data_IF_660181682405
#
_entry.id   IF_660181682405
#
_cell.length_a   1.000
_cell.length_b   1.000
_cell.length_c   1.000
_cell.angle_alpha   90.00
_cell.angle_beta   90.00
_cell.angle_gamma   90.00
#
_symmetry.space_group_name_H-M   'P 1'
#
loop_
_entity.id
_entity.type
_entity.pdbx_description
1 polymer ?
#
# COMPACT_ATOMS: atom_id res chain seq x y z
N UNK A 1 -16.87 3.25 4.13
CA UNK A 1 -15.60 3.33 4.49
C UNK A 1 -15.79 5.09 5.37
N UNK A 2 -15.67 4.87 6.71
CA UNK A 2 -16.41 5.85 7.69
C UNK A 2 -14.71 6.96 7.67
N UNK A 3 -14.52 7.74 9.29
CA UNK A 3 -13.65 8.26 9.36
C UNK A 3 -12.65 8.15 9.81
N UNK A 4 -12.60 7.13 10.36
CA UNK A 4 -11.62 6.44 11.01
C UNK A 4 -10.72 5.98 9.52
N UNK A 5 -11.17 5.01 8.97
CA UNK A 5 -10.41 4.86 7.21
C UNK A 5 -9.81 5.85 6.55
N UNK A 6 -10.38 6.90 6.64
CA UNK A 6 -9.85 8.21 6.23
C UNK A 6 -8.76 8.71 6.76
N UNK A 7 -8.88 9.18 8.49
CA UNK A 7 -7.46 9.02 9.04
C UNK A 7 -6.21 8.42 8.91
N UNK A 8 -6.84 6.95 8.94
CA UNK A 8 -5.50 5.71 8.45
C UNK A 8 -5.09 6.02 7.14
N UNK A 9 -5.44 6.60 6.09
CA UNK A 9 -5.12 6.62 4.27
C UNK A 9 -4.42 7.70 4.71
N UNK A 10 -5.39 9.24 5.56
CA UNK A 10 -3.72 10.24 5.54
C UNK A 10 -2.82 9.77 6.27
N UNK A 11 -2.77 9.14 7.36
CA UNK A 11 -1.14 8.39 7.95
C UNK A 11 -0.76 7.88 6.86
N UNK A 12 -1.10 7.21 5.67
CA UNK A 12 -0.31 6.49 4.64
C UNK A 12 0.22 7.51 3.78
N UNK A 13 -0.49 8.62 3.32
CA UNK A 13 0.28 9.06 2.40
C UNK A 13 0.74 10.45 2.93
N UNK A 14 0.91 10.45 4.02
CA UNK A 14 2.04 11.32 4.67
C UNK A 14 3.48 10.41 4.94
N UNK A 15 3.15 8.93 4.67
CA UNK A 15 4.66 7.87 5.11
C UNK A 15 4.91 7.61 3.40
N UNK A 16 3.77 7.83 2.53
CA UNK A 16 4.75 8.18 1.24
C UNK A 16 5.39 9.72 0.75
N UNK A 17 4.82 10.50 1.78
CA UNK A 17 5.27 12.02 1.42
C UNK A 17 7.00 11.73 2.17
N UNK A 18 6.95 11.32 3.45
CA UNK A 18 8.18 10.77 3.63
C UNK A 18 8.91 9.81 3.20
N UNK A 19 8.70 9.14 2.01
CA UNK A 19 9.12 8.40 1.52
C UNK A 19 9.92 8.89 0.22
N UNK A 20 9.07 10.09 -0.76
CA UNK A 20 9.71 11.15 -1.59
C UNK A 20 10.55 11.93 -0.79
N UNK A 21 10.69 12.17 0.28
CA UNK A 21 11.33 13.34 1.06
C UNK A 21 12.75 12.60 1.08
N UNK A 22 12.68 10.93 1.08
CA UNK A 22 13.70 10.37 1.43
C UNK A 22 14.50 10.43 0.21
N UNK A 23 14.33 10.33 -0.35
CA UNK A 23 14.22 10.00 -2.25
C UNK A 23 13.88 8.40 -2.43
N UNK A 24 12.64 7.82 -1.85
CA UNK A 24 12.08 6.50 -2.52
C UNK A 24 10.95 6.96 -3.22
N UNK A 25 9.86 6.11 -3.34
CA UNK A 25 8.90 5.80 -4.33
C UNK A 25 7.70 6.48 -3.28
N UNK A 26 6.85 7.16 -3.66
CA UNK A 26 5.56 7.61 -3.12
C UNK A 26 4.61 6.28 -2.50
N UNK A 27 5.23 5.60 -1.59
CA UNK A 27 4.28 4.59 -0.67
C UNK A 27 4.23 4.63 0.61
N UNK A 28 3.18 4.29 1.51
CA UNK A 28 2.85 3.89 2.75
C UNK A 28 1.78 3.34 2.98
N UNK A 29 2.44 2.64 4.03
CA UNK A 29 1.13 1.92 5.01
C UNK A 29 0.80 1.83 6.31
N UNK A 30 0.20 1.12 7.02
CA UNK A 30 -0.05 0.90 8.17
C UNK A 30 -0.84 -0.78 8.40
N UNK A 31 -0.33 -1.05 9.45
CA UNK A 31 -1.25 -2.78 10.15
C UNK A 31 -2.07 -2.15 11.39
N UNK A 32 -3.42 -2.13 11.25
CA UNK A 32 -3.98 -1.64 12.29
C UNK A 32 -4.84 -3.02 12.82
N UNK A 33 -4.54 -3.47 14.13
CA UNK A 33 -5.56 -4.69 14.33
C UNK A 33 -7.14 -4.11 14.70
N UNK A 34 -7.71 -5.57 15.16
CA UNK A 34 -8.91 -5.39 15.10
C UNK A 34 -9.72 -4.29 16.22
N UNK A 35 -8.89 -3.94 17.28
CA UNK A 35 -9.76 -3.12 18.08
C UNK A 35 -8.85 -1.44 17.72
N UNK A 36 -8.43 -1.36 16.51
CA UNK A 36 -8.02 -0.11 16.41
C UNK A 36 -6.65 0.05 16.11
N UNK A 37 -6.09 -0.46 17.05
CA UNK A 37 -4.52 0.06 17.62
C UNK A 37 -3.46 -0.19 16.48
N UNK A 38 -2.51 0.75 15.79
CA UNK A 38 -1.55 1.01 14.57
C UNK A 38 -0.83 -0.15 14.83
N UNK A 39 -0.46 -1.09 14.46
CA UNK A 39 0.62 -2.66 14.85
C UNK A 39 1.72 -2.16 14.23
N UNK A 40 1.81 -1.49 12.90
CA UNK A 40 3.16 -1.41 12.53
C UNK A 40 2.87 -0.15 10.89
N UNK A 41 3.76 0.46 10.77
CA UNK A 41 4.20 1.75 10.23
C UNK A 41 5.00 1.28 9.02
N UNK A 42 5.08 1.42 7.90
CA UNK A 42 6.45 1.53 7.35
C UNK A 42 5.90 2.19 5.58
N UNK A 43 7.11 2.73 4.87
CA UNK A 43 6.85 3.01 4.01
C UNK A 43 8.05 2.65 2.10
N UNK A 44 7.73 2.68 1.32
CA UNK A 44 9.12 2.60 0.77
C UNK A 44 10.11 2.75 0.77
N UNK A 45 10.81 1.59 0.31
CA UNK A 45 12.89 2.23 0.45
C UNK A 45 13.51 1.58 -0.43
N UNK A 46 13.13 1.81 -1.74
CA UNK A 46 13.55 0.89 -3.09
C UNK A 46 15.10 1.58 -3.32
N UNK A 47 14.92 2.61 -2.91
CA UNK A 47 16.23 3.50 -3.10
C UNK A 47 17.68 3.07 -3.03
N UNK A 48 17.66 1.96 -1.72
CA UNK A 48 19.07 1.59 -1.27
C UNK A 48 19.39 0.31 -1.98
N UNK A 49 18.80 -0.02 -3.08
CA UNK A 49 18.80 -1.25 -4.29
C UNK A 49 18.33 -2.16 -4.09
N UNK A 50 17.01 -2.22 -3.21
CA UNK A 50 16.30 -4.04 -3.35
C UNK A 50 14.67 -3.03 -3.48
N UNK A 51 14.57 -3.52 -5.03
CA UNK A 51 13.30 -3.42 -5.01
C UNK A 51 12.31 -3.99 -4.91
N UNK A 52 11.92 -4.58 -3.32
CA UNK A 52 11.33 -5.67 -2.93
C UNK A 52 10.80 -4.93 -1.67
N UNK A 53 11.83 -3.68 -1.42
CA UNK A 53 11.25 -2.92 -0.33
C UNK A 53 10.24 -2.20 -0.25
N UNK A 54 8.95 -2.76 -0.54
CA UNK A 54 7.85 -2.33 -0.50
C UNK A 54 6.73 -2.33 0.90
N UNK A 55 6.57 -1.72 1.56
CA UNK A 55 5.77 -1.30 3.03
C UNK A 55 4.45 -2.77 3.28
N UNK A 56 4.06 -2.70 2.19
CA UNK A 56 2.97 -3.70 2.11
C UNK A 56 3.60 -4.95 2.34
N UNK A 57 5.06 -5.19 1.97
CA UNK A 57 5.43 -6.58 1.98
C UNK A 57 6.12 -6.82 3.08
N UNK A 58 6.49 -5.97 3.88
CA UNK A 58 6.91 -5.66 5.05
C UNK A 58 5.88 -6.10 6.52
N UNK A 59 4.70 -5.41 6.28
CA UNK A 59 3.35 -5.89 7.18
C UNK A 59 3.44 -7.15 6.74
N UNK A 60 3.09 -8.01 5.45
CA UNK A 60 3.01 -9.35 5.56
C UNK A 60 3.98 -10.09 6.20
N UNK A 61 4.95 -9.72 5.97
CA UNK A 61 6.23 -10.71 6.88
C UNK A 61 6.32 -10.17 8.11
N UNK A 62 6.01 -9.46 8.84
CA UNK A 62 5.75 -8.93 10.25
C UNK A 62 4.51 -9.46 11.05
N UNK A 63 3.67 -9.30 10.07
CA UNK A 63 1.98 -10.17 10.56
C UNK A 63 2.68 -11.75 11.06
N UNK A 64 3.33 -12.30 9.57
CA UNK A 64 3.50 -13.93 10.05
C UNK A 64 4.12 -13.94 11.50
N UNK A 65 5.40 -13.08 12.00
CA UNK A 65 6.10 -13.58 12.62
C UNK A 65 5.48 -12.91 14.10
N UNK A 66 4.60 -12.11 13.63
CA UNK A 66 3.79 -11.72 15.58
C UNK A 66 2.57 -11.82 15.91
N UNK A 67 1.79 -11.99 14.86
CA UNK A 67 0.34 -12.10 14.80
C UNK A 67 -0.54 -13.65 14.71
N UNK A 68 -0.85 -14.17 15.77
CA UNK A 68 -1.87 -15.46 15.35
C UNK A 68 -2.64 -15.30 14.24
N UNK A 69 -3.04 -16.49 13.20
CA UNK A 69 -3.66 -16.36 12.09
C UNK A 69 -4.59 -15.59 12.43
N UNK A 70 -5.58 -15.72 13.83
CA UNK A 70 -6.94 -15.39 13.93
C UNK A 70 -6.96 -13.58 13.71
N UNK A 71 -5.53 -13.07 14.35
CA UNK A 71 -5.39 -12.00 14.41
C UNK A 71 -4.97 -11.24 13.44
N UNK A 72 -4.22 -11.91 12.36
CA UNK A 72 -4.25 -11.17 10.81
C UNK A 72 -5.59 -11.59 10.26
N UNK A 73 -6.49 -12.34 10.29
CA UNK A 73 -7.55 -12.52 9.59
C UNK A 73 -8.95 -10.87 10.01
N UNK A 74 -8.21 -10.44 10.99
CA UNK A 74 -9.13 -9.24 11.67
C UNK A 74 -8.05 -8.02 11.90
N UNK A 75 -7.60 -8.24 11.34
CA UNK A 75 -6.12 -6.91 10.78
C UNK A 75 -6.62 -6.38 9.84
N UNK A 76 -6.20 -4.99 9.87
CA UNK A 76 -6.79 -4.19 8.88
C UNK A 76 -5.30 -3.51 7.84
N UNK A 77 -4.54 -3.70 6.76
CA UNK A 77 -3.82 -2.60 6.57
C UNK A 77 -4.43 -1.61 5.71
N UNK A 78 -4.26 -0.31 5.97
CA UNK A 78 -4.02 0.62 5.13
C UNK A 78 -2.99 0.89 4.18
N UNK A 79 -3.29 1.90 2.77
CA UNK A 79 -2.16 1.78 2.33
C UNK A 79 -2.52 3.19 0.97
N UNK A 80 -1.44 3.72 0.67
CA UNK A 80 -1.58 5.12 -0.08
C UNK A 80 -1.94 4.26 -1.43
N UNK A 81 -1.40 3.33 -1.95
CA UNK A 81 -1.68 2.98 -3.15
C UNK A 81 -1.74 1.16 -2.72
N UNK A 82 -2.88 0.88 -4.46
CA UNK A 82 -3.31 -0.77 -4.39
C UNK A 82 -2.30 -1.66 -4.04
N UNK A 83 -1.92 -2.45 -3.32
CA UNK A 83 -0.96 -3.85 -3.78
C UNK A 83 -0.41 -3.76 -4.97
N UNK A 84 0.67 -4.31 -5.39
CA UNK A 84 1.19 -4.79 -6.10
C UNK A 84 1.24 -6.11 -6.27
N UNK A 85 1.18 -6.88 -7.59
CA UNK A 85 1.10 -8.72 -7.32
C UNK A 85 1.78 -9.05 -6.41
N UNK A 86 3.04 -8.47 -6.32
CA UNK A 86 3.69 -9.32 -4.80
C UNK A 86 3.48 -9.28 -3.96
N UNK A 87 3.26 -8.17 -3.27
CA UNK A 87 2.40 -7.62 -2.11
C UNK A 87 1.24 -8.24 -2.05
N UNK A 88 0.25 -8.37 -3.13
CA UNK A 88 -1.28 -9.10 -2.74
C UNK A 88 -0.74 -10.21 -2.69
N UNK A 89 0.04 -10.85 -3.06
CA UNK A 89 0.22 -12.87 -3.01
C UNK A 89 0.57 -12.90 -1.51
N UNK A 90 1.64 -11.98 -1.17
CA UNK A 90 1.84 -12.30 0.12
C UNK A 90 1.07 -11.87 1.16
N UNK A 91 0.37 -10.79 0.90
CA UNK A 91 -1.21 -10.59 1.55
C UNK A 91 -2.22 -11.71 2.28
N UNK A 92 -2.54 -12.40 0.95
CA UNK A 92 -3.13 -13.67 0.73
C UNK A 92 -2.81 -14.88 1.62
N UNK A 93 -1.54 -15.33 1.32
CA UNK A 93 -0.60 -15.99 1.90
C UNK A 93 -0.44 -16.01 3.39
N UNK A 94 -0.69 -14.97 3.79
CA UNK A 94 0.00 -14.86 5.10
C UNK A 94 -1.61 -14.84 5.83
N UNK A 95 -2.76 -14.71 5.21
CA UNK A 95 -3.82 -14.81 5.68
C UNK A 95 -4.70 -13.46 6.40
N UNK A 96 -4.16 -12.27 6.12
CA UNK A 96 -4.27 -10.90 6.30
C UNK A 96 -5.38 -10.13 6.02
N UNK A 97 -6.46 -9.63 6.81
CA UNK A 97 -7.74 -9.39 6.56
C UNK A 97 -7.81 -8.38 5.30
N UNK A 98 -8.90 -7.39 5.71
CA UNK A 98 -9.10 -6.44 4.68
C UNK A 98 -8.20 -5.19 4.07
N UNK A 99 -7.91 -4.80 3.47
CA UNK A 99 -7.29 -3.63 2.79
C UNK A 99 -7.95 -2.46 2.26
N UNK A 100 -7.64 -1.63 2.89
CA UNK A 100 -8.19 -0.18 2.39
C UNK A 100 -7.38 0.38 1.62
N UNK A 101 -7.18 1.21 0.42
CA UNK A 101 -6.75 1.69 -0.23
C UNK A 101 -6.88 3.26 -1.02
N UNK A 102 -6.10 4.05 -0.77
CA UNK A 102 -6.12 5.52 -1.15
C UNK A 102 -6.64 5.60 -2.96
N UNK A 103 -5.59 4.80 -3.25
CA UNK A 103 -5.11 5.14 -4.90
C UNK A 103 -5.26 3.78 -5.52
N UNK A 104 -5.93 3.85 -6.54
CA UNK A 104 -6.22 2.12 -7.45
C UNK A 104 -4.67 2.36 -8.11
N UNK A 105 -4.86 0.97 -8.45
CA UNK A 105 -3.53 0.29 -9.79
C UNK A 105 -4.15 0.67 -10.79
N UNK A 106 -5.28 1.39 -11.42
CA UNK A 106 -5.22 2.01 -12.69
C UNK A 106 -5.09 3.36 -12.74
N UNK A 107 -5.60 3.54 -11.48
CA UNK A 107 -4.83 4.97 -11.35
C UNK A 107 -3.40 5.49 -11.71
N UNK A 108 -2.42 4.34 -10.98
CA UNK A 108 -0.86 4.39 -10.96
C UNK A 108 -0.38 4.64 -12.67
N UNK A 109 -1.24 2.94 -12.78
CA UNK A 109 -0.77 2.97 -14.30
C UNK A 109 -0.92 3.97 -15.55
N UNK A 110 -2.09 5.09 -15.30
CA UNK A 110 -2.29 6.20 -15.91
C UNK A 110 -1.23 7.21 -16.09
N UNK A 111 -1.13 7.37 -14.45
CA UNK A 111 -0.12 8.17 -13.75
C UNK A 111 1.42 8.03 -14.42
N UNK A 112 1.69 6.66 -14.57
CA UNK A 112 3.23 6.42 -14.58
C UNK A 112 3.33 6.54 -16.07
N UNK A 113 2.31 6.62 -17.26
CA UNK A 113 2.33 7.09 -18.80
C UNK A 113 2.42 8.31 -19.04
N UNK A 114 1.46 8.93 -17.81
CA UNK A 114 1.29 10.33 -18.03
C UNK A 114 2.70 11.31 -17.72
N UNK A 115 3.24 10.74 -16.82
CA UNK A 115 4.58 10.85 -15.78
C UNK A 115 5.51 11.01 -16.74
N UNK A 116 5.97 9.68 -18.00
CA UNK A 116 6.72 9.33 -18.45
C UNK A 116 7.96 8.53 -17.20
N UNK A 117 7.18 7.53 -16.60
CA UNK A 117 7.82 6.39 -15.59
C UNK A 117 8.04 5.40 -15.98
N UNK A 118 9.35 4.57 -15.91
CA UNK A 118 9.76 3.24 -16.41
C UNK A 118 8.79 2.27 -16.10
N UNK A 119 9.04 1.14 -16.97
CA UNK A 119 8.08 0.49 -16.64
C UNK A 119 8.69 -0.81 -15.23
N UNK A 120 8.18 -1.26 -14.41
CA UNK A 120 8.45 -1.74 -12.73
C UNK A 120 8.85 -3.07 -13.78
N UNK A 121 8.66 -3.39 -14.62
CA UNK A 121 9.12 -4.84 -15.35
C UNK A 121 8.26 -6.37 -15.26
N UNK A 122 6.83 -5.75 -13.92
CA UNK A 122 6.15 -6.59 -13.86
C UNK A 122 5.06 -6.33 -14.09
N UNK A 123 3.66 -6.77 -14.65
CA UNK A 123 2.34 -6.74 -14.52
C UNK A 123 1.91 -5.77 -13.61
N UNK A 124 1.03 -4.78 -13.86
CA UNK A 124 0.33 -4.01 -12.95
C UNK A 124 -1.04 -4.61 -12.31
N UNK A 125 -1.24 -5.57 -12.05
CA UNK A 125 -2.27 -6.53 -11.65
C UNK A 125 -3.45 -5.51 -10.79
N UNK A 126 -4.24 -5.45 -10.17
CA UNK A 126 -4.99 -5.05 -9.10
C UNK A 126 -4.83 -6.50 -8.34
N UNK A 127 -5.53 -6.27 -6.80
CA UNK A 127 -5.36 -7.16 -5.64
C UNK A 127 -6.39 -8.42 -6.06
N UNK A 128 -7.59 -8.02 -6.11
CA UNK A 128 -8.51 -8.91 -6.45
C UNK A 128 -8.04 -9.92 -8.01
N UNK A 129 -7.37 -9.32 -8.78
CA UNK A 129 -6.63 -10.42 -10.03
C UNK A 129 -5.59 -11.26 -9.25
N UNK A 130 -4.82 -11.05 -8.24
CA UNK A 130 -4.12 -12.00 -7.62
C UNK A 130 -4.78 -12.94 -6.43
N UNK A 131 -5.73 -11.93 -5.43
CA UNK A 131 -6.33 -12.85 -4.72
C UNK A 131 -7.70 -12.21 -4.82
N UNK A 132 -8.80 -13.52 -5.49
CA UNK A 132 -9.81 -12.86 -5.99
C UNK A 132 -10.60 -12.43 -4.82
N UNK A 133 -10.86 -13.46 -3.71
CA UNK A 133 -11.94 -13.28 -2.43
C UNK A 133 -11.40 -12.29 -1.46
N UNK A 134 -10.69 -10.97 -1.90
CA UNK A 134 -9.73 -10.38 -0.88
C UNK A 134 -10.69 -9.41 -0.70
N UNK A 135 -11.14 -8.79 0.40
CA UNK A 135 -11.79 -7.68 0.96
C UNK A 135 -11.17 -6.61 1.36
N UNK A 136 -11.28 -5.86 -0.49
CA UNK A 136 -11.14 -4.45 -0.64
C UNK A 136 -11.88 -3.57 -0.76
N UNK A 137 -11.05 -2.03 -0.07
CA UNK A 137 -12.32 -0.62 -0.36
C UNK A 137 -11.36 0.09 -0.61
N UNK A 138 -11.76 0.97 -1.75
CA UNK A 138 -10.73 2.13 -2.37
C UNK A 138 -11.59 2.17 -3.26
N UNK A 139 -10.54 3.09 -4.46
CA UNK A 139 -10.28 4.15 -3.70
C UNK A 139 -10.84 5.51 -3.72
N UNK A 140 -10.36 6.55 -2.74
CA UNK A 140 -10.69 7.38 -2.16
C UNK A 140 -10.82 9.01 -3.05
N UNK A 141 -11.54 9.15 -4.00
CA UNK A 141 -11.04 10.55 -4.75
C UNK A 141 -9.75 11.78 -4.16
N UNK A 142 -10.67 12.10 -2.64
CA UNK A 142 -10.07 12.69 -2.10
C UNK A 142 -8.47 12.88 -2.16
N UNK A 143 -7.90 12.01 -2.12
CA UNK A 143 -6.70 11.66 -2.31
C UNK A 143 -5.56 11.70 -3.50
N UNK A 144 -6.67 11.02 -4.67
CA UNK A 144 -6.15 11.38 -6.07
C UNK A 144 -5.43 12.30 -6.44
N UNK A 145 -5.12 13.42 -6.34
CA UNK A 145 -4.47 14.98 -6.30
C UNK A 145 -3.19 14.68 -6.13
N UNK A 146 -3.23 14.45 -4.39
CA UNK A 146 -2.26 14.83 -3.69
C UNK A 146 -1.28 13.46 -3.78
N UNK A 147 -1.35 11.98 -3.98
CA UNK A 147 -0.66 11.02 -4.07
C UNK A 147 0.00 11.11 -5.77
N UNK A 148 -1.28 11.87 -6.58
CA UNK A 148 -0.78 11.99 -7.56
C UNK A 148 0.93 12.78 -8.01
N UNK A 149 0.74 14.17 -7.30
CA UNK A 149 1.19 14.85 -6.93
C UNK A 149 2.96 14.42 -6.34
N UNK A 150 2.68 13.69 -5.39
CA UNK A 150 4.00 12.98 -4.75
C UNK A 150 4.77 12.01 -5.98
N UNK A 151 4.07 11.35 -7.00
CA UNK A 151 4.33 10.82 -8.19
C UNK A 151 4.83 11.59 -8.46
N UNK A 152 4.60 12.89 -9.16
CA UNK A 152 5.45 13.57 -9.86
C UNK A 152 6.59 14.09 -9.57
N UNK A 153 6.85 14.19 -7.61
CA UNK A 153 8.12 14.65 -7.39
C UNK A 153 9.09 13.54 -7.03
N UNK A 154 8.59 12.01 -7.22
CA UNK A 154 9.25 11.06 -7.11
C UNK A 154 10.45 10.86 -7.98
N UNK A 155 12.03 10.16 -7.32
CA UNK A 155 12.77 10.35 -8.47
C UNK A 155 12.57 8.79 -9.05
N UNK A 156 13.08 8.72 -10.25
CA UNK A 156 12.74 7.54 -10.90
C UNK A 156 13.93 6.47 -11.13
#
# INVERSE_FOLDING_TARGET
>A
MNDVDIRHLQRCVELATEAVDAGDQPFGSILVSRDGTVLFEDRNRTGGGDATRHPEFAIARWSAEHLTPEERRHAVVYTSGEHCAMCAAAHGLVGLGRIVYATSTPQLSHWMQELGKPSLGITLLRIIDVVPDADVAGPVPDFAEEVRALHARAVS
#
